data_IF_588448555084
#
_entry.id   IF_588448555084
#
_cell.length_a   1.000
_cell.length_b   1.000
_cell.length_c   1.000
_cell.angle_alpha   90.00
_cell.angle_beta   90.00
_cell.angle_gamma   90.00
#
_symmetry.space_group_name_H-M   'P 1'
#
loop_
_entity.id
_entity.type
_entity.pdbx_description
1 polymer ?
#
# COMPACT_ATOMS: atom_id res chain seq x y z
N UNK A 1 15.72 2.74 8.08
CA UNK A 1 15.12 2.52 6.56
C UNK A 1 14.68 3.58 6.07
N UNK A 2 15.49 3.40 5.04
CA UNK A 2 15.22 5.02 3.98
C UNK A 2 13.63 5.18 3.74
N UNK A 3 13.09 6.02 4.26
CA UNK A 3 11.74 6.33 3.36
C UNK A 3 11.88 6.75 2.14
N UNK A 4 11.32 5.79 1.23
CA UNK A 4 11.74 6.49 -0.44
C UNK A 4 10.23 7.07 -1.26
N UNK A 5 11.12 8.55 -1.83
CA UNK A 5 10.21 8.84 -2.74
C UNK A 5 9.47 10.51 -2.18
N UNK A 6 9.73 11.45 -3.03
CA UNK A 6 9.08 12.89 -3.16
C UNK A 6 7.47 12.35 -4.27
N UNK A 7 7.46 11.91 -5.18
CA UNK A 7 6.80 12.30 -6.16
C UNK A 7 5.53 11.11 -6.16
N UNK A 8 5.32 10.10 -5.48
CA UNK A 8 4.11 9.86 -4.98
C UNK A 8 3.63 10.19 -3.85
N UNK A 9 4.10 10.51 -2.85
CA UNK A 9 4.11 11.12 -2.12
C UNK A 9 3.30 13.06 -2.19
N UNK A 10 3.32 13.20 -3.71
CA UNK A 10 2.19 14.33 -4.05
C UNK A 10 0.97 14.35 -3.87
N UNK A 11 0.51 12.90 -3.80
CA UNK A 11 -0.95 12.48 -3.93
C UNK A 11 -1.36 12.79 -2.73
N UNK A 12 -1.15 13.19 -1.30
CA UNK A 12 -0.98 13.29 -0.11
C UNK A 12 -1.08 15.20 -0.32
N UNK A 13 -0.34 15.61 -1.10
CA UNK A 13 -0.25 17.26 -1.19
C UNK A 13 -1.72 17.89 -2.24
N UNK A 14 -2.06 17.06 -2.79
CA UNK A 14 -3.11 17.21 -3.65
C UNK A 14 -4.11 17.63 -2.91
N UNK A 15 -4.42 17.15 -1.88
CA UNK A 15 -5.88 17.04 -1.24
C UNK A 15 -6.22 18.27 -0.19
N UNK A 16 -7.46 18.45 -0.29
CA UNK A 16 -7.65 19.82 0.90
C UNK A 16 -8.86 20.12 1.57
N UNK A 17 -9.23 20.58 2.74
CA UNK A 17 -10.01 20.52 3.51
C UNK A 17 -9.47 19.36 4.29
N UNK A 18 -10.78 18.76 5.34
CA UNK A 18 -10.95 17.41 5.83
C UNK A 18 -9.76 16.04 5.51
N UNK A 19 -10.17 16.05 4.23
CA UNK A 19 -9.15 15.16 3.24
C UNK A 19 -7.93 15.59 3.21
N UNK A 20 -7.50 16.55 3.04
CA UNK A 20 -6.18 17.11 3.05
C UNK A 20 -5.59 17.01 4.37
N UNK A 21 -6.33 17.31 5.66
CA UNK A 21 -5.65 17.14 6.42
C UNK A 21 -5.82 15.63 7.22
N UNK A 22 -6.44 14.76 6.59
CA UNK A 22 -6.30 13.39 6.93
C UNK A 22 -5.39 12.71 6.10
N UNK A 23 -4.71 13.78 4.77
CA UNK A 23 -3.77 12.87 4.28
C UNK A 23 -2.38 13.44 4.59
N UNK A 24 -2.55 14.36 5.16
CA UNK A 24 -1.06 14.67 5.70
C UNK A 24 -0.76 13.79 6.78
N UNK A 25 -2.31 13.51 7.40
CA UNK A 25 -1.78 12.66 8.79
C UNK A 25 -1.05 11.39 8.55
N UNK A 26 -1.77 10.57 7.75
CA UNK A 26 -1.49 9.58 6.58
C UNK A 26 0.13 9.42 6.54
N UNK A 27 0.51 10.71 5.94
CA UNK A 27 1.79 10.77 4.85
C UNK A 27 2.82 10.77 6.50
N UNK A 28 2.39 11.55 7.32
CA UNK A 28 3.53 11.34 8.51
C UNK A 28 3.54 10.40 9.40
N UNK A 29 1.99 9.54 9.11
CA UNK A 29 2.23 8.04 10.14
C UNK A 29 2.50 7.05 9.18
N UNK A 30 3.47 7.04 8.04
CA UNK A 30 4.16 6.24 7.25
C UNK A 30 5.32 6.10 7.77
N UNK A 31 5.47 4.49 8.61
CA UNK A 31 6.80 3.91 9.15
C UNK A 31 7.80 3.50 8.48
N UNK A 32 7.72 2.61 6.66
CA UNK A 32 8.17 2.30 6.01
C UNK A 32 7.37 2.46 4.73
N UNK A 33 7.92 2.45 3.00
CA UNK A 33 7.11 2.29 2.19
C UNK A 33 8.19 1.48 1.39
N UNK A 34 7.59 0.83 -0.13
CA UNK A 34 8.51 1.15 -0.91
C UNK A 34 7.66 0.08 -2.22
N UNK A 35 8.77 -0.44 -3.16
CA UNK A 35 8.25 -0.62 -4.14
C UNK A 35 8.59 -2.35 -4.18
N UNK A 36 7.86 -3.36 -3.74
CA UNK A 36 7.99 -5.23 -4.39
C UNK A 36 7.90 -5.11 -5.35
N UNK A 37 9.12 -6.07 -6.22
CA UNK A 37 9.18 -6.55 -7.48
C UNK A 37 8.85 -8.21 -7.50
N UNK A 38 8.40 -8.28 -8.53
CA UNK A 38 7.88 -10.01 -8.46
C UNK A 38 9.22 -10.83 -8.64
N UNK A 39 9.12 -11.63 -7.89
CA UNK A 39 10.57 -12.39 -8.22
C UNK A 39 10.30 -13.60 -9.39
N UNK A 40 8.78 -13.53 -10.20
CA UNK A 40 8.92 -14.55 -11.47
C UNK A 40 9.19 -14.01 -12.60
N UNK A 41 10.17 -14.62 -13.16
CA UNK A 41 10.77 -14.00 -14.73
C UNK A 41 9.32 -13.89 -15.70
N UNK A 42 8.52 -14.61 -15.03
CA UNK A 42 7.49 -14.84 -16.60
C UNK A 42 6.19 -13.95 -16.13
N UNK A 43 6.21 -13.05 -14.90
CA UNK A 43 4.92 -12.80 -14.63
C UNK A 43 5.53 -11.16 -13.63
N UNK A 44 5.65 -10.06 -14.42
CA UNK A 44 6.17 -8.61 -13.90
C UNK A 44 5.64 -8.37 -14.04
N UNK A 45 5.72 -7.78 -12.48
CA UNK A 45 4.85 -6.64 -11.48
C UNK A 45 5.21 -6.14 -10.86
N UNK A 46 4.99 -5.11 -10.20
CA UNK A 46 5.35 -4.32 -9.06
C UNK A 46 4.19 -3.68 -8.29
N UNK A 47 4.94 -3.96 -7.24
CA UNK A 47 3.55 -3.29 -5.52
C UNK A 47 3.86 -2.27 -4.79
N UNK A 48 3.42 -1.07 -5.22
CA UNK A 48 3.82 -0.36 -4.01
C UNK A 48 3.11 -0.46 -2.67
N UNK A 49 3.89 -0.25 -1.54
CA UNK A 49 3.30 -0.66 -0.04
C UNK A 49 3.68 0.35 0.48
N UNK A 50 3.11 0.92 1.63
CA UNK A 50 3.03 1.27 2.89
C UNK A 50 2.88 0.44 4.44
N UNK A 51 3.94 0.74 5.19
CA UNK A 51 3.97 0.04 6.40
C UNK A 51 3.16 1.06 7.17
N UNK A 52 2.57 0.87 8.64
CA UNK A 52 2.30 1.87 9.75
C UNK A 52 2.57 0.79 10.78
N UNK A 53 3.14 1.65 11.91
CA UNK A 53 3.17 1.22 12.90
C UNK A 53 4.17 -0.35 13.12
N UNK A 54 4.49 -0.72 14.27
CA UNK A 54 5.24 -1.64 14.42
C UNK A 54 4.80 -2.62 15.21
N UNK A 55 3.25 -2.72 15.71
CA UNK A 55 2.85 -4.15 16.47
C UNK A 55 3.08 -5.48 16.08
N UNK A 56 2.68 -6.11 17.08
CA UNK A 56 3.06 -7.74 16.43
C UNK A 56 1.61 -8.05 16.04
N UNK A 57 0.34 -7.45 15.59
CA UNK A 57 -0.66 -8.13 15.22
C UNK A 57 -0.65 -6.97 13.42
N UNK A 58 -0.55 -8.18 13.20
CA UNK A 58 -0.40 -7.72 11.32
C UNK A 58 -1.85 -7.82 10.38
N UNK A 59 -2.16 -6.90 9.85
CA UNK A 59 -3.15 -6.13 9.12
C UNK A 59 -2.81 -6.18 7.79
N UNK A 60 -3.27 -6.60 6.43
CA UNK A 60 -3.18 -6.45 5.60
C UNK A 60 -4.70 -5.52 4.81
N UNK A 61 -4.65 -4.47 4.33
CA UNK A 61 -5.50 -4.12 3.63
C UNK A 61 -5.34 -4.31 1.72
N UNK A 62 -6.70 -4.96 1.06
CA UNK A 62 -6.33 -5.84 0.28
C UNK A 62 -7.62 -4.68 -0.78
N UNK A 63 -6.99 -3.75 -2.03
CA UNK A 63 -8.37 -3.40 -2.39
C UNK A 63 -9.05 -3.79 -3.12
N UNK A 64 -10.54 -3.17 -3.48
CA UNK A 64 -11.29 -3.66 -4.16
C UNK A 64 -10.77 -3.32 -5.42
N UNK A 65 -11.91 -3.28 -6.66
CA UNK A 65 -11.46 -3.34 -8.02
C UNK A 65 -11.62 -2.08 -7.92
N UNK A 66 -10.41 -1.12 -9.12
CA UNK A 66 -10.24 0.25 -9.39
C UNK A 66 -9.64 1.19 -8.36
N UNK A 67 -9.78 0.94 -6.92
CA UNK A 67 -9.49 1.29 -5.65
C UNK A 67 -8.19 1.34 -5.64
N UNK A 68 -7.47 2.47 -4.79
CA UNK A 68 -6.30 3.16 -4.48
C UNK A 68 -6.06 3.10 -3.03
N UNK A 69 -5.12 3.10 -2.06
CA UNK A 69 -4.83 3.28 -0.91
C UNK A 69 -5.58 4.37 -0.34
N UNK A 70 -5.66 4.85 -0.90
CA UNK A 70 -6.66 6.40 0.02
C UNK A 70 -7.61 6.08 0.43
N UNK A 71 -8.32 5.14 -0.17
CA UNK A 71 -9.71 4.79 0.23
C UNK A 71 -10.14 4.22 1.86
N UNK A 72 -8.78 3.52 2.35
CA UNK A 72 -8.69 3.12 3.91
C UNK A 72 -8.51 4.24 4.67
N UNK A 73 -8.13 5.51 4.04
CA UNK A 73 -7.52 6.33 4.97
C UNK A 73 -8.50 7.17 6.80
N UNK A 74 -9.40 6.82 6.05
CA UNK A 74 -10.73 7.35 7.23
C UNK A 74 -10.40 6.07 8.22
N UNK A 75 -10.32 4.72 7.96
CA UNK A 75 -10.33 3.43 8.96
C UNK A 75 -8.70 3.25 9.28
N UNK A 76 -7.77 3.70 8.55
CA UNK A 76 -6.01 3.43 9.06
C UNK A 76 -6.11 4.53 10.25
N UNK A 77 -6.17 5.51 9.84
CA UNK A 77 -5.93 6.55 11.19
C UNK A 77 -6.56 6.32 12.50
N UNK A 78 -7.72 6.02 13.02
CA UNK A 78 -8.39 5.07 14.12
C UNK A 78 -7.63 4.23 14.42
N UNK A 79 -6.82 3.04 13.25
CA UNK A 79 -6.43 1.86 13.77
C UNK A 79 -4.92 2.19 14.30
N UNK A 80 -4.37 3.72 14.03
CA UNK A 80 -2.95 3.88 13.92
C UNK A 80 -2.82 4.26 15.66
N UNK A 81 -3.91 4.36 16.23
CA UNK A 81 -4.15 4.62 17.74
C UNK A 81 -3.27 3.87 18.77
N UNK A 82 -3.92 2.17 18.06
CA UNK A 82 -3.03 1.27 18.72
C UNK A 82 -2.10 0.37 18.54
N UNK A 83 -1.04 0.80 19.65
CA UNK A 83 0.56 0.29 19.20
C UNK A 83 0.51 -1.17 19.02
N UNK A 84 -0.50 -2.23 19.22
CA UNK A 84 -0.31 -3.41 19.13
C UNK A 84 -0.34 -4.11 17.69
N UNK A 85 -0.33 -2.84 16.86
CA UNK A 85 -1.05 -3.52 15.36
C UNK A 85 -0.03 -2.29 14.28
N UNK A 86 0.52 -3.96 13.46
CA UNK A 86 0.96 -2.83 12.66
C UNK A 86 -0.11 -3.45 11.32
N UNK A 87 0.21 -2.02 10.14
CA UNK A 87 -0.40 -1.91 9.06
C UNK A 87 -0.07 -1.94 7.95
N UNK A 88 -0.13 -3.10 6.53
CA UNK A 88 0.27 -3.14 5.57
C UNK A 88 -0.80 -2.36 4.24
N UNK A 89 -0.97 -1.64 3.70
CA UNK A 89 -1.35 -1.22 2.48
C UNK A 89 -0.89 -0.67 1.45
N UNK A 90 -1.59 -1.90 -0.16
CA UNK A 90 -0.51 -2.05 -0.74
C UNK A 90 -1.96 -1.23 -2.39
N UNK A 91 -1.62 -1.03 -3.11
CA UNK A 91 -2.43 -0.89 -4.87
C UNK A 91 -1.88 -1.86 -5.17
N UNK A 92 -2.59 -2.45 -5.95
CA UNK A 92 -2.98 -4.13 -6.78
C UNK A 92 -2.18 -3.68 -8.21
N UNK A 93 -1.41 -4.48 -8.11
CA UNK A 93 -0.87 -4.69 -9.51
C UNK A 93 -1.54 -3.68 -10.60
N UNK A 94 -0.88 -2.96 -11.80
CA UNK A 94 -1.53 -2.22 -12.46
C UNK A 94 -2.38 -1.05 -12.14
N UNK A 95 -2.16 -1.12 -10.64
CA UNK A 95 -2.86 0.35 -9.76
C UNK A 95 -1.41 1.36 -9.97
N UNK A 96 -1.31 2.24 -10.11
CA UNK A 96 -0.19 3.47 -9.99
C UNK A 96 -0.22 3.67 -8.42
N UNK A 97 0.73 3.57 -7.83
CA UNK A 97 2.42 3.37 -8.43
C UNK A 97 2.70 1.70 -9.08
N UNK A 98 1.95 1.08 -8.68
CA UNK A 98 1.93 -0.21 -8.42
C UNK A 98 2.00 -0.51 -10.37
N UNK A 99 2.81 -1.71 -10.73
CA UNK A 99 2.89 -2.02 -12.61
C UNK A 99 2.62 -3.15 -13.15
N UNK A 100 2.12 -3.72 -14.38
CA UNK A 100 2.16 -4.56 -14.43
C UNK A 100 2.01 -4.88 -15.73
N UNK A 101 2.87 -5.91 -16.97
CA UNK A 101 2.94 -6.02 -18.46
C UNK A 101 1.95 -6.64 -18.53
N UNK A 102 0.82 -7.39 -17.60
CA UNK A 102 -0.29 -8.39 -17.82
C UNK A 102 -1.35 -7.41 -17.69
N UNK A 103 -1.84 -6.32 -18.11
CA UNK A 103 -2.97 -5.38 -17.95
C UNK A 103 -4.15 -6.06 -18.90
N UNK A 104 -4.85 -6.99 -19.40
CA UNK A 104 -5.40 -7.61 -19.79
C UNK A 104 -5.85 -8.76 -19.32
N UNK A 105 -5.56 -9.95 -18.35
CA UNK A 105 -5.64 -10.95 -17.85
C UNK A 105 -5.39 -10.96 -16.63
N UNK A 106 -5.56 -9.94 -15.57
CA UNK A 106 -5.48 -9.84 -14.69
C UNK A 106 -6.94 -11.08 -13.69
N UNK A 107 -6.17 -11.74 -13.11
CA UNK A 107 -7.35 -12.67 -12.39
C UNK A 107 -7.29 -12.36 -10.75
N UNK A 108 -8.72 -12.44 -10.07
CA UNK A 108 -8.38 -12.58 -8.75
C UNK A 108 -7.21 -13.43 -8.22
N UNK A 109 -7.19 -14.25 -8.28
CA UNK A 109 -6.38 -15.94 -8.11
C UNK A 109 -4.85 -15.11 -8.79
N UNK A 110 -4.28 -14.22 -9.25
CA UNK A 110 -3.45 -13.51 -9.24
C UNK A 110 -3.25 -12.88 -8.05
N UNK A 111 -3.66 -11.61 -8.31
CA UNK A 111 -4.02 -10.41 -6.96
C UNK A 111 -3.65 -11.30 -5.69
N UNK A 112 -4.61 -12.28 -5.44
CA UNK A 112 -4.68 -12.92 -4.12
C UNK A 112 -2.99 -13.56 -3.63
N UNK A 113 -2.33 -14.05 -4.80
CA UNK A 113 -0.80 -14.64 -5.21
C UNK A 113 -0.25 -13.27 -4.44
N UNK A 114 -0.39 -12.03 -4.96
CA UNK A 114 0.82 -11.21 -5.15
C UNK A 114 0.42 -10.30 -3.70
N UNK A 115 -0.85 -10.63 -3.40
CA UNK A 115 -0.63 -10.13 -1.94
C UNK A 115 -0.14 -11.06 -0.31
N UNK A 116 0.01 -12.78 -1.13
CA UNK A 116 1.29 -13.43 -0.29
C UNK A 116 1.93 -13.42 -0.32
N UNK A 117 3.09 -12.78 -1.81
CA UNK A 117 4.21 -12.38 -2.06
C UNK A 117 4.23 -11.58 -1.01
N UNK A 118 4.02 -10.62 -1.16
CA UNK A 118 4.04 -9.13 -0.30
C UNK A 118 4.41 -9.72 1.01
N UNK A 119 3.48 -9.79 1.33
CA UNK A 119 3.30 -10.71 3.26
C UNK A 119 4.36 -11.29 3.31
N UNK A 120 4.93 -12.49 2.54
CA UNK A 120 6.18 -13.20 3.10
C UNK A 120 7.49 -12.00 2.84
N UNK A 121 7.44 -10.98 2.47
CA UNK A 121 8.42 -10.21 2.17
C UNK A 121 8.67 -9.42 3.22
N UNK A 122 7.98 -9.15 3.90
CA UNK A 122 7.60 -7.60 4.93
C UNK A 122 7.25 -8.21 6.40
N UNK A 123 7.41 -9.73 6.33
CA UNK A 123 8.02 -10.44 7.61
C UNK A 123 8.83 -9.67 8.49
#
# INVERSE_FOLDING_TARGET
>A
MQVQFPEYLQRFSNKTGVEGELAQRQKNAVYQNGIFESPDENDKFSLYYELYGQGPVKIIFIQGFGGDMDLYRRILIPMLEHPEIQICLYNNRGIYPSTTDKRNSMTIAMMAHDAYLLIRQTQ
#
